data_IF_171709167228
#
_entry.id   IF_171709167228
#
_cell.length_a   1.000
_cell.length_b   1.000
_cell.length_c   1.000
_cell.angle_alpha   90.00
_cell.angle_beta   90.00
_cell.angle_gamma   90.00
#
_symmetry.space_group_name_H-M   'P 1'
#
loop_
_entity.id
_entity.type
_entity.pdbx_description
1 polymer ?
#
# COMPACT_ATOMS: atom_id res chain seq x y z
N UNK A 1 -8.90 -3.09 -3.80
CA UNK A 1 -7.97 -2.20 -3.02
C UNK A 1 -6.85 -2.92 -3.27
N UNK A 2 -5.92 -1.67 -3.44
CA UNK A 2 -4.57 -1.73 -4.21
C UNK A 2 -3.60 -1.47 -3.08
N UNK A 3 -2.26 -1.77 -3.18
CA UNK A 3 -1.09 -1.74 -2.25
C UNK A 3 -0.47 -1.39 -3.56
N UNK A 4 0.39 -0.26 -4.35
CA UNK A 4 0.76 0.53 -4.80
C UNK A 4 2.82 0.62 -4.78
N UNK A 5 3.39 0.04 -5.89
CA UNK A 5 4.70 1.15 -5.76
C UNK A 5 4.65 2.16 -6.68
N UNK A 6 4.02 2.11 -7.70
CA UNK A 6 3.78 3.21 -8.52
C UNK A 6 2.62 4.25 -8.47
N UNK A 7 2.31 5.28 -7.95
CA UNK A 7 1.27 5.84 -7.28
C UNK A 7 1.05 6.90 -8.73
N UNK A 8 2.18 7.05 -9.68
CA UNK A 8 1.67 8.02 -10.52
C UNK A 8 0.71 7.32 -11.80
N UNK A 9 1.11 5.80 -11.96
CA UNK A 9 0.47 5.09 -12.87
C UNK A 9 -1.20 4.76 -12.11
N UNK A 10 -0.82 4.56 -10.98
CA UNK A 10 -1.70 4.08 -10.59
C UNK A 10 -2.64 4.99 -9.74
N UNK A 11 -2.66 6.33 -10.01
CA UNK A 11 -3.16 7.55 -9.94
C UNK A 11 -4.46 7.72 -10.86
N UNK A 12 -3.75 7.25 -11.99
CA UNK A 12 -4.31 7.68 -13.28
C UNK A 12 -5.68 6.61 -13.27
N UNK A 13 -5.58 5.16 -12.85
CA UNK A 13 -6.31 4.34 -12.57
C UNK A 13 -7.28 4.78 -11.65
N UNK A 14 -7.32 6.02 -10.71
CA UNK A 14 -8.47 6.50 -9.97
C UNK A 14 -8.51 5.07 -9.18
N UNK A 15 -8.28 4.17 -8.12
CA UNK A 15 -8.58 3.13 -7.59
C UNK A 15 -9.37 3.72 -6.34
N UNK A 16 -10.43 2.93 -6.06
CA UNK A 16 -11.90 3.15 -5.17
C UNK A 16 -10.88 3.70 -3.70
N UNK A 17 -9.54 2.46 -3.63
CA UNK A 17 -9.06 2.80 -2.09
C UNK A 17 -7.37 2.57 -2.42
N UNK A 18 -6.26 3.10 -2.24
CA UNK A 18 -5.03 2.35 -2.29
C UNK A 18 -4.28 2.84 -1.12
N UNK A 19 -3.25 2.14 -1.05
CA UNK A 19 -1.85 2.94 0.07
C UNK A 19 -0.79 2.42 -0.68
N UNK A 20 0.33 3.41 -0.36
CA UNK A 20 1.57 3.41 -1.00
C UNK A 20 2.68 3.11 0.11
N UNK A 21 3.32 1.88 0.13
CA UNK A 21 4.15 1.50 1.22
C UNK A 21 5.53 2.39 0.87
N UNK A 22 5.58 3.38 1.69
CA UNK A 22 6.62 4.39 1.83
C UNK A 22 8.33 3.48 1.25
N UNK A 23 9.18 4.14 0.63
CA UNK A 23 10.41 3.11 0.71
C UNK A 23 10.70 1.59 -0.10
N UNK A 24 9.41 1.29 -0.50
CA UNK A 24 9.43 -0.06 -0.74
C UNK A 24 9.82 -0.23 -2.44
N UNK A 25 10.31 -1.61 -2.52
CA UNK A 25 11.33 -1.36 -3.90
C UNK A 25 9.81 -2.39 -4.76
N UNK A 26 9.83 -2.28 -6.56
CA UNK A 26 9.22 -2.82 -7.36
C UNK A 26 9.99 -4.69 -6.88
N UNK A 27 8.95 -5.51 -7.05
CA UNK A 27 8.57 -6.88 -6.60
C UNK A 27 8.99 -7.07 -5.27
N UNK A 28 8.81 -6.18 -4.65
CA UNK A 28 8.55 -6.11 -2.90
C UNK A 28 7.51 -5.42 -2.17
N UNK A 29 6.08 -5.76 -2.78
CA UNK A 29 5.20 -4.26 -2.63
C UNK A 29 4.86 -5.09 -1.11
N UNK A 30 4.55 -6.10 -0.64
CA UNK A 30 4.46 -6.02 0.93
C UNK A 30 5.96 -6.36 2.01
N UNK A 31 7.09 -5.76 1.01
CA UNK A 31 8.47 -6.17 2.30
C UNK A 31 9.18 -6.89 1.67
N UNK A 32 10.43 -7.33 2.45
CA UNK A 32 11.03 -8.69 1.79
C UNK A 32 10.69 -9.72 1.93
N UNK A 33 10.84 -10.59 1.15
CA UNK A 33 10.80 -11.78 1.27
C UNK A 33 11.25 -12.57 2.61
N UNK A 34 10.19 -13.48 3.02
CA UNK A 34 9.91 -14.12 4.28
C UNK A 34 9.85 -13.08 5.30
N UNK A 35 9.64 -11.43 5.20
CA UNK A 35 9.43 -10.68 6.27
C UNK A 35 8.06 -10.79 6.65
N UNK A 36 7.86 -11.61 7.80
CA UNK A 36 6.38 -12.42 8.11
C UNK A 36 5.55 -10.81 8.60
N UNK A 37 6.16 -9.99 9.13
CA UNK A 37 6.14 -9.18 10.12
C UNK A 37 5.96 -7.94 9.24
N UNK A 38 6.72 -7.30 8.54
CA UNK A 38 6.16 -6.32 7.68
C UNK A 38 5.11 -6.93 6.88
N UNK A 39 5.13 -7.73 5.98
CA UNK A 39 4.02 -8.56 5.10
C UNK A 39 2.70 -8.59 5.70
N UNK A 40 2.64 -9.01 7.22
CA UNK A 40 1.02 -8.12 7.78
C UNK A 40 0.91 -7.09 7.89
N UNK A 41 1.78 -6.03 8.46
CA UNK A 41 1.48 -4.86 8.58
C UNK A 41 0.90 -4.09 7.19
N UNK A 42 1.72 -4.38 6.44
CA UNK A 42 0.98 -4.33 5.45
C UNK A 42 -0.05 -4.63 4.43
N UNK A 43 -0.27 -5.77 4.68
CA UNK A 43 -2.01 -6.59 4.59
C UNK A 43 -3.19 -5.90 5.71
N UNK A 44 -2.39 -5.58 7.09
CA UNK A 44 -3.36 -4.62 8.18
C UNK A 44 -3.83 -3.96 7.62
N UNK A 45 -2.61 -2.40 7.14
CA UNK A 45 -2.84 -1.58 6.51
C UNK A 45 -3.94 -1.25 5.50
N UNK A 46 -3.56 -2.01 4.29
CA UNK A 46 -4.61 -2.50 3.22
C UNK A 46 -6.02 -2.84 3.83
N UNK A 47 -5.81 -3.81 4.72
CA UNK A 47 -7.58 -4.00 5.11
C UNK A 47 -8.37 -2.96 5.89
N UNK A 48 -7.76 -2.02 7.04
CA UNK A 48 -8.08 -0.75 7.44
C UNK A 48 -8.25 0.22 6.55
N UNK A 49 -8.01 0.24 4.74
CA UNK A 49 -8.69 0.97 4.13
C UNK A 49 -9.75 0.72 3.61
N UNK A 50 -10.54 -0.17 4.21
CA UNK A 50 -12.19 -0.75 3.77
C UNK A 50 -13.23 -0.02 4.60
N UNK A 51 -12.67 0.44 5.55
CA UNK A 51 -13.08 1.06 6.65
C UNK A 51 -12.67 2.58 6.50
N UNK A 52 -11.97 3.08 5.95
CA UNK A 52 -11.51 4.79 5.83
C UNK A 52 -12.51 5.07 4.86
N UNK A 53 -12.95 6.21 5.02
CA UNK A 53 -13.71 6.79 3.93
C UNK A 53 -12.51 7.20 2.97
N UNK A 54 -12.33 7.36 1.99
CA UNK A 54 -11.56 7.57 0.82
C UNK A 54 -12.47 7.80 -0.57
N UNK A 55 -11.59 9.04 -1.37
CA UNK A 55 -11.73 9.18 -2.71
C UNK A 55 -10.89 8.90 -3.69
N UNK A 56 -12.11 8.18 -5.09
CA UNK A 56 -11.47 7.74 -5.84
C UNK A 56 -9.84 8.21 -6.73
N UNK A 57 -8.87 7.67 -6.44
CA UNK A 57 -7.84 8.00 -6.60
C UNK A 57 -6.74 8.50 -5.70
N UNK A 58 -7.74 8.57 -4.47
CA UNK A 58 -6.68 8.80 -3.42
C UNK A 58 -5.32 7.92 -3.10
N UNK A 59 -4.37 7.73 -2.38
CA UNK A 59 -3.70 7.35 -2.31
C UNK A 59 -2.88 7.17 -0.97
N UNK A 60 -3.21 6.77 0.04
CA UNK A 60 -2.44 6.91 1.43
C UNK A 60 -0.80 5.89 1.54
N UNK A 61 0.08 7.27 1.52
CA UNK A 61 1.50 7.09 2.17
C UNK A 61 1.45 6.17 3.64
N UNK A 62 2.08 5.35 3.35
CA UNK A 62 2.09 4.10 4.76
C UNK A 62 3.54 4.25 5.23
N UNK A 63 4.21 4.32 6.52
CA UNK A 63 5.57 3.46 6.90
C UNK A 63 5.78 2.19 7.31
N UNK A 64 5.99 1.72 7.22
CA UNK A 64 6.63 0.16 7.89
C UNK A 64 7.57 0.04 8.52
N UNK A 65 7.91 -0.69 9.46
CA UNK A 65 9.20 -0.89 10.48
C UNK A 65 10.11 -1.72 10.06
N UNK A 66 10.28 -2.16 8.58
CA UNK A 66 11.33 -2.93 8.38
C UNK A 66 11.91 -2.42 6.84
N UNK A 67 11.62 -1.51 6.39
CA UNK A 67 11.76 -1.03 4.73
C UNK A 67 12.19 0.71 4.71
#
# INVERSE_FOLDING_TARGET
MLVTLDKEQSGLMRPPRAIHPVGFQFGHSLGKPHDVETQKAVIKEALQQLTIKQEPGQIHDKEFPSY
#
